data_IF_723781888882
#
_entry.id   IF_723781888882
#
_cell.length_a   1.000
_cell.length_b   1.000
_cell.length_c   1.000
_cell.angle_alpha   90.00
_cell.angle_beta   90.00
_cell.angle_gamma   90.00
#
_symmetry.space_group_name_H-M   'P 1'
#
loop_
_entity.id
_entity.type
_entity.pdbx_description
1 polymer ?
#
# COMPACT_ATOMS: atom_id res chain seq x y z
N UNK A 1 -7.34 18.37 -22.90
CA UNK A 1 -7.14 16.99 -21.56
C UNK A 1 -6.12 16.68 -21.29
N UNK A 2 -4.79 16.30 -22.09
CA UNK A 2 -4.02 15.81 -21.76
C UNK A 2 -2.34 16.87 -21.77
N UNK A 3 -3.03 17.85 -22.41
CA UNK A 3 -2.26 19.49 -21.39
C UNK A 3 -2.43 19.73 -20.31
N UNK A 4 -3.58 19.59 -19.87
CA UNK A 4 -3.64 19.92 -18.24
C UNK A 4 -3.05 18.85 -17.54
N UNK A 5 -2.99 17.87 -18.04
CA UNK A 5 -2.02 16.86 -16.94
C UNK A 5 -0.55 16.95 -17.35
N UNK A 6 0.12 17.56 -17.80
CA UNK A 6 0.80 17.90 -18.11
C UNK A 6 1.72 18.92 -17.74
N UNK A 7 0.49 20.17 -16.89
CA UNK A 7 0.77 21.05 -15.46
C UNK A 7 0.93 20.83 -14.65
N UNK A 8 -0.31 19.71 -14.20
CA UNK A 8 -0.63 18.83 -12.99
C UNK A 8 0.93 19.09 -12.39
N UNK A 9 1.07 19.42 -11.07
CA UNK A 9 2.27 19.15 -10.08
C UNK A 9 1.97 17.66 -9.71
N UNK A 10 3.18 17.29 -9.03
CA UNK A 10 3.66 15.93 -8.73
C UNK A 10 2.77 15.55 -7.30
N UNK A 11 2.06 17.07 -6.47
CA UNK A 11 1.39 16.67 -5.40
C UNK A 11 0.10 16.54 -5.63
N UNK A 12 -0.11 17.22 -6.74
CA UNK A 12 -1.31 17.42 -7.21
C UNK A 12 -1.85 15.81 -7.98
N UNK A 13 -1.08 15.62 -8.81
CA UNK A 13 -1.14 13.97 -9.32
C UNK A 13 -1.42 13.14 -8.25
N UNK A 14 -0.50 13.03 -7.31
CA UNK A 14 -0.36 12.21 -6.46
C UNK A 14 -2.09 11.97 -6.02
N UNK A 15 -2.16 13.15 -5.41
CA UNK A 15 -3.89 13.29 -4.92
C UNK A 15 -4.74 13.10 -5.43
N UNK A 16 -4.75 13.16 -7.19
CA UNK A 16 -6.20 12.91 -7.43
C UNK A 16 -6.10 11.33 -8.01
N UNK A 17 -4.58 10.69 -7.98
CA UNK A 17 -4.60 9.54 -8.26
C UNK A 17 -5.04 8.52 -6.88
N UNK A 18 -4.56 8.95 -5.51
CA UNK A 18 -4.60 8.73 -4.40
C UNK A 18 -6.85 8.95 -3.96
N UNK A 19 -6.91 9.57 -4.66
CA UNK A 19 -8.77 10.02 -4.23
C UNK A 19 -9.28 8.96 -5.01
N UNK A 20 -8.97 8.65 -6.26
CA UNK A 20 -9.37 8.13 -7.35
C UNK A 20 -9.00 6.31 -6.39
N UNK A 21 -7.87 5.87 -6.53
CA UNK A 21 -7.77 4.22 -5.60
C UNK A 21 -8.56 4.22 -4.44
N UNK A 22 -8.84 5.13 -4.01
CA UNK A 22 -9.81 5.20 -2.46
C UNK A 22 -11.07 4.70 -2.67
N UNK A 23 -11.55 5.56 -3.92
CA UNK A 23 -12.64 5.20 -4.22
C UNK A 23 -13.40 4.11 -4.76
N UNK A 24 -12.29 3.54 -5.46
CA UNK A 24 -12.36 2.52 -6.57
C UNK A 24 -12.50 1.04 -5.44
N UNK A 25 -11.18 1.03 -4.52
CA UNK A 25 -10.99 0.05 -3.37
C UNK A 25 -12.64 0.53 -2.33
N UNK A 26 -12.97 1.60 -2.71
CA UNK A 26 -14.39 1.40 -1.16
C UNK A 26 -15.00 1.36 -1.66
N UNK A 27 -15.66 1.41 -3.10
CA UNK A 27 -16.53 0.70 -4.12
C UNK A 27 -16.63 -1.10 -3.89
N UNK A 28 -15.10 -1.49 -4.35
CA UNK A 28 -14.92 -2.92 -4.15
C UNK A 28 -15.07 -3.70 -2.81
N UNK A 29 -14.85 -3.13 -1.90
CA UNK A 29 -14.21 -3.67 -0.52
C UNK A 29 -15.05 -3.36 0.99
N UNK A 30 -15.86 -2.59 0.49
CA UNK A 30 -16.37 -1.46 1.72
C UNK A 30 -17.89 -1.33 1.29
N UNK A 31 -18.71 -1.43 0.30
CA UNK A 31 -19.63 -1.20 -0.54
C UNK A 31 -20.03 0.60 -0.65
N UNK A 32 -18.50 1.02 -0.56
CA UNK A 32 -18.72 2.31 -1.13
C UNK A 32 -18.03 3.52 0.71
N UNK A 33 -18.41 2.26 1.28
CA UNK A 33 -17.39 3.71 2.74
C UNK A 33 -16.43 3.52 2.56
N UNK A 34 -16.00 5.04 2.67
CA UNK A 34 -14.45 5.62 2.40
C UNK A 34 -13.59 4.43 3.32
N UNK A 35 -13.09 4.00 2.29
CA UNK A 35 -11.47 3.20 3.11
C UNK A 35 -10.70 4.07 3.64
N UNK A 36 -10.36 4.01 4.60
CA UNK A 36 -8.89 4.71 5.26
C UNK A 36 -7.41 4.29 5.05
N UNK A 37 -6.68 4.64 5.29
CA UNK A 37 -5.05 4.30 5.12
C UNK A 37 -4.51 3.07 4.52
N UNK A 38 -4.51 3.20 6.69
CA UNK A 38 -4.39 1.69 7.41
C UNK A 38 -5.46 0.40 6.79
N UNK A 39 -6.74 0.68 6.54
CA UNK A 39 -7.38 -0.48 5.75
C UNK A 39 -7.01 -0.87 4.22
N UNK A 40 -6.36 0.48 3.90
CA UNK A 40 -5.88 0.21 2.16
C UNK A 40 -3.90 -1.00 2.98
N UNK A 41 -3.41 -0.57 3.34
CA UNK A 41 -2.79 -0.92 4.09
C UNK A 41 -3.06 -2.71 4.17
N UNK A 42 -3.71 -3.04 4.83
CA UNK A 42 -4.18 -4.22 5.01
C UNK A 42 -4.91 -5.06 4.09
N UNK A 43 -5.62 -4.55 2.91
CA UNK A 43 -5.97 -5.14 1.97
C UNK A 43 -4.35 -5.18 1.03
N UNK A 44 -3.47 -4.63 1.06
CA UNK A 44 -2.07 -5.09 0.19
C UNK A 44 -1.49 -6.53 1.37
N UNK A 45 -2.13 -6.32 1.98
CA UNK A 45 -1.30 -7.50 3.35
C UNK A 45 -1.72 -8.71 2.86
N UNK A 46 -2.84 -8.65 2.85
CA UNK A 46 -3.94 -9.69 2.85
C UNK A 46 -3.37 -10.30 1.21
N UNK A 47 -3.73 -9.34 0.06
CA UNK A 47 -3.08 -9.04 -1.43
C UNK A 47 -2.07 -10.50 -1.68
N UNK A 48 -0.83 -9.98 -0.23
CA UNK A 48 0.77 -10.09 -0.59
C UNK A 48 0.71 -12.15 -0.17
N UNK A 49 -0.25 -12.02 0.75
CA UNK A 49 -0.59 -13.60 1.57
C UNK A 49 -1.31 -14.54 0.43
N UNK A 50 -1.97 -13.93 -0.06
CA UNK A 50 -2.91 -14.94 -1.27
C UNK A 50 -4.07 -15.14 -0.40
N UNK A 51 -4.60 -14.92 0.58
CA UNK A 51 -6.08 -15.48 1.16
C UNK A 51 -7.07 -14.50 1.50
N UNK A 52 -7.74 -14.16 0.88
CA UNK A 52 -8.82 -13.11 1.00
C UNK A 52 -9.64 -13.83 1.33
N UNK A 53 -10.14 -14.78 1.58
CA UNK A 53 -11.26 -15.79 2.13
C UNK A 53 -11.26 -16.10 3.78
N UNK A 54 -9.76 -16.05 4.26
CA UNK A 54 -9.83 -16.24 5.59
C UNK A 54 -9.79 -15.05 6.69
N UNK A 55 -10.03 -15.49 7.29
CA UNK A 55 -10.17 -14.81 8.88
C UNK A 55 -8.86 -14.65 9.62
N UNK A 56 -8.54 -13.26 9.72
CA UNK A 56 -7.10 -13.49 10.43
C UNK A 56 -7.88 -13.03 12.08
N UNK A 57 -6.96 -13.26 13.07
CA UNK A 57 -6.95 -13.31 14.33
C UNK A 57 -5.77 -11.63 14.59
N UNK A 58 -6.41 -11.23 15.45
CA UNK A 58 -5.74 -9.82 16.00
C UNK A 58 -4.03 -10.12 15.82
N UNK A 59 -3.46 -10.89 16.09
CA UNK A 59 -1.95 -10.89 16.14
C UNK A 59 -1.41 -11.33 14.73
N UNK A 60 -2.23 -11.62 13.84
CA UNK A 60 -2.36 -12.03 12.23
C UNK A 60 -2.51 -10.65 11.50
N UNK A 61 -3.42 -9.64 12.15
CA UNK A 61 -4.08 -8.80 11.13
C UNK A 61 -2.37 -7.56 11.58
N UNK A 62 -1.70 -8.05 12.43
CA UNK A 62 -0.22 -6.92 12.85
C UNK A 62 0.28 -7.20 11.98
N UNK A 63 0.80 -8.66 11.91
CA UNK A 63 1.66 -9.07 11.09
C UNK A 63 1.70 -8.74 9.64
N UNK A 64 0.45 -8.80 9.21
CA UNK A 64 -0.11 -8.30 7.29
C UNK A 64 -0.13 -7.00 7.41
N UNK A 65 -0.04 -6.35 7.94
CA UNK A 65 0.25 -4.54 8.21
C UNK A 65 1.41 -4.77 8.00
N UNK A 66 2.12 -5.45 8.43
CA UNK A 66 4.23 -5.28 8.53
C UNK A 66 4.52 -6.25 7.40
N UNK A 67 3.79 -6.88 6.78
CA UNK A 67 4.17 -7.44 5.54
C UNK A 67 3.99 -6.79 4.56
N UNK A 68 2.79 -5.41 4.71
CA UNK A 68 2.25 -4.45 3.68
C UNK A 68 3.53 -4.14 3.69
N UNK A 69 3.90 -3.23 4.28
CA UNK A 69 4.30 -1.87 4.53
C UNK A 69 5.84 -2.32 3.38
N UNK A 70 6.57 -3.24 4.19
CA UNK A 70 7.69 -4.36 3.49
C UNK A 70 7.71 -3.66 2.35
N UNK A 71 6.45 -4.58 1.80
CA UNK A 71 6.44 -4.96 0.44
C UNK A 71 6.24 -3.75 -0.31
N UNK A 72 5.46 -2.47 0.38
CA UNK A 72 5.34 -1.39 -0.43
C UNK A 72 6.29 -0.70 -0.46
N UNK A 73 7.37 -0.70 0.76
CA UNK A 73 9.06 -0.05 1.22
C UNK A 73 9.68 -0.83 0.23
N UNK A 74 9.99 -1.80 -0.61
CA UNK A 74 10.83 -2.41 -0.86
C UNK A 74 11.09 -1.53 -2.02
N UNK A 75 10.29 -1.12 -3.06
CA UNK A 75 11.00 -0.58 -4.37
C UNK A 75 11.85 0.78 -3.81
N UNK A 76 11.55 1.19 -2.55
CA UNK A 76 12.16 2.21 -2.14
C UNK A 76 14.00 2.34 -2.05
N UNK A 77 14.19 0.70 -1.14
CA UNK A 77 14.85 0.28 -1.01
C UNK A 77 15.11 0.27 0.52
N UNK A 78 14.43 0.15 1.16
CA UNK A 78 14.39 0.18 2.79
C UNK A 78 14.13 -1.33 3.12
N UNK A 79 13.63 -2.30 2.24
CA UNK A 79 13.16 -3.86 3.10
C UNK A 79 13.78 -4.73 1.46
N UNK A 80 14.19 -5.87 2.02
CA UNK A 80 14.02 -6.94 1.20
C UNK A 80 13.46 -8.05 0.65
N UNK A 81 13.01 -8.19 -0.18
CA UNK A 81 12.35 -10.10 0.84
C UNK A 81 13.42 -10.83 0.31
N UNK A 82 13.11 -11.71 1.57
CA UNK A 82 13.70 -12.99 2.20
C UNK A 82 13.13 -14.13 1.77
N UNK A 83 12.28 -14.61 2.75
CA UNK A 83 11.67 -15.87 2.03
C UNK A 83 10.23 -16.09 2.15
N UNK A 84 9.61 -17.10 1.63
CA UNK A 84 8.45 -17.62 2.53
C UNK A 84 8.34 -18.48 3.51
N UNK A 85 8.00 -18.62 5.05
CA UNK A 85 8.13 -19.75 5.72
C UNK A 85 6.80 -20.56 5.15
N UNK A 86 7.06 -21.71 6.23
CA UNK A 86 6.14 -23.09 5.74
C UNK A 86 4.96 -22.51 5.49
N UNK A 87 4.10 -21.63 6.39
CA UNK A 87 2.60 -21.44 6.37
C UNK A 87 2.30 -20.74 4.98
N UNK A 88 3.35 -20.02 4.13
CA UNK A 88 3.37 -19.13 3.38
C UNK A 88 3.36 -17.84 3.31
N UNK A 89 4.13 -17.54 4.55
CA UNK A 89 4.16 -16.24 4.97
C UNK A 89 5.47 -15.13 4.03
N UNK A 90 5.16 -14.31 3.66
CA UNK A 90 6.55 -13.98 3.59
C UNK A 90 7.25 -13.02 4.44
N UNK A 91 9.23 -13.03 4.30
CA UNK A 91 9.61 -12.42 5.52
C UNK A 91 10.90 -11.26 4.35
N UNK A 92 11.01 -10.70 5.47
CA UNK A 92 11.40 -9.76 4.58
C UNK A 92 12.84 -8.86 5.42
N UNK A 93 13.88 -8.81 5.10
CA UNK A 93 15.15 -8.08 5.83
C UNK A 93 15.15 -6.26 5.68
N UNK A 94 15.26 -5.89 6.85
CA UNK A 94 15.92 -4.57 6.94
C UNK A 94 17.13 -4.03 5.88
N UNK A 95 16.52 -3.37 4.94
CA UNK A 95 18.34 -2.85 4.08
C UNK A 95 18.41 -1.83 4.44
N UNK A 96 17.86 -1.06 4.96
CA UNK A 96 17.91 0.76 5.07
C UNK A 96 16.83 1.49 5.93
N UNK A 97 17.39 1.79 7.04
CA UNK A 97 16.51 2.62 8.45
C UNK A 97 15.79 4.00 7.44
N UNK A 98 14.50 3.50 7.56
CA UNK A 98 13.79 5.23 7.28
C UNK A 98 14.45 6.19 8.37
N UNK A 99 15.00 7.42 7.17
CA UNK A 99 14.66 8.70 7.99
C UNK A 99 13.96 8.96 9.08
N UNK A 100 14.19 9.55 10.32
CA UNK A 100 13.18 10.08 11.29
C UNK A 100 11.70 10.84 9.97
N UNK A 101 10.89 10.68 9.75
CA UNK A 101 9.75 11.50 9.06
C UNK A 101 8.31 11.97 10.06
N UNK A 102 8.17 13.03 10.07
CA UNK A 102 7.09 13.79 10.81
C UNK A 102 5.83 13.13 10.19
N UNK A 103 4.81 12.95 10.81
CA UNK A 103 3.17 12.38 10.62
C UNK A 103 2.88 12.73 9.44
N UNK A 104 3.16 13.88 8.79
CA UNK A 104 2.20 13.68 7.48
C UNK A 104 3.10 13.49 6.48
N UNK A 105 4.82 13.17 6.83
CA UNK A 105 5.61 12.98 5.53
C UNK A 105 5.41 11.38 5.41
N UNK A 106 5.10 11.04 6.95
CA UNK A 106 4.92 9.22 6.66
C UNK A 106 3.78 9.04 6.10
N UNK A 107 2.50 10.12 6.19
CA UNK A 107 1.29 9.54 5.33
C UNK A 107 1.49 10.18 4.15
N UNK A 108 2.27 10.83 3.43
CA UNK A 108 2.70 10.84 1.74
C UNK A 108 3.13 10.03 1.70
N UNK A 109 4.31 9.37 2.24
CA UNK A 109 5.16 8.17 1.28
C UNK A 109 3.88 7.34 1.56
N UNK A 110 3.55 6.61 2.15
CA UNK A 110 2.27 5.35 2.34
C UNK A 110 1.65 5.79 1.30
N UNK A 111 0.80 7.20 0.91
CA UNK A 111 -0.05 7.00 -0.21
C UNK A 111 0.70 7.24 -1.60
N UNK A 112 1.74 7.47 -1.59
CA UNK A 112 2.64 7.15 -2.59
C UNK A 112 3.01 6.01 -2.91
N UNK A 113 3.36 4.84 -1.99
CA UNK A 113 3.61 3.62 -2.04
C UNK A 113 2.78 2.64 -2.61
N UNK A 114 1.50 3.14 -1.81
CA UNK A 114 0.26 2.44 -2.33
C UNK A 114 -0.41 2.95 -4.24
N UNK A 115 -0.37 4.25 -3.95
CA UNK A 115 -0.73 4.52 -5.25
C UNK A 115 0.36 3.51 -6.55
N UNK A 116 1.80 3.64 -6.61
CA UNK A 116 2.57 3.06 -7.25
C UNK A 116 2.20 1.29 -7.20
N UNK A 117 2.11 0.67 -5.80
CA UNK A 117 1.71 -0.83 -5.63
C UNK A 117 0.74 -0.84 -6.34
N UNK A 118 -0.90 -0.20 -6.57
CA UNK A 118 -2.14 -0.38 -7.09
C UNK A 118 -1.73 -0.24 -8.55
N UNK A 119 -1.02 0.61 -9.04
CA UNK A 119 -0.32 1.18 -10.64
C UNK A 119 0.12 -0.37 -11.42
N UNK A 120 1.50 -0.78 -10.04
CA UNK A 120 2.11 -1.82 -10.96
C UNK A 120 1.41 -3.16 -10.93
N UNK A 121 0.41 -3.08 -10.12
CA UNK A 121 -0.64 -4.38 -10.19
C UNK A 121 -1.55 -4.45 -11.42
N UNK A 122 -1.82 -3.07 -12.30
CA UNK A 122 -2.50 -2.46 -13.33
C UNK A 122 -4.19 -2.30 -12.87
N UNK A 123 -4.03 -2.24 -11.45
CA UNK A 123 -5.54 -1.82 -10.81
C UNK A 123 -5.87 -0.17 -10.92
N UNK A 124 -5.06 0.67 -11.21
CA UNK A 124 -5.22 1.92 -11.38
C UNK A 124 -3.98 2.36 -12.59
N UNK A 125 -4.19 3.62 -13.13
CA UNK A 125 -3.44 4.48 -14.09
C UNK A 125 -2.56 5.30 -13.88
#
# INVERSE_FOLDING_TARGET
MVLIAKHMSRDDQLKERWEFLVKKLSAQFSDGDPLELDGIVYLVGVQELGNFHRKFKKDEKVNLMHIAICRLLEPYGYYDFDFFDEDGWPHYTIKEQLPPLKAGEQSVLMKEALVNYFMEKEYIT
#
